data_IF_495958491139
#
_entry.id   IF_495958491139
#
_cell.length_a   1.000
_cell.length_b   1.000
_cell.length_c   1.000
_cell.angle_alpha   90.00
_cell.angle_beta   90.00
_cell.angle_gamma   90.00
#
_symmetry.space_group_name_H-M   'P 1'
#
loop_
_entity.id
_entity.type
_entity.pdbx_description
1 polymer ?
#
# COMPACT_ATOMS: atom_id res chain seq x y z
N UNK A 1 13.21 -13.97 -2.10
CA UNK A 1 12.42 -13.37 -1.87
C UNK A 1 10.64 -14.10 -2.33
N UNK A 2 9.91 -14.12 -1.92
CA UNK A 2 8.39 -15.26 -2.03
C UNK A 2 7.33 -13.19 -1.68
N UNK A 3 6.36 -13.67 -2.89
CA UNK A 3 5.06 -12.76 -2.11
C UNK A 3 3.82 -13.86 -2.27
N UNK A 4 3.30 -14.03 -0.95
CA UNK A 4 2.65 -15.12 -0.58
C UNK A 4 1.41 -14.30 -0.03
N UNK A 5 0.26 -14.79 -0.20
CA UNK A 5 -1.08 -14.67 0.58
C UNK A 5 -0.70 -14.37 1.71
N UNK A 6 -1.45 -14.05 2.73
CA UNK A 6 -1.62 -13.73 4.27
C UNK A 6 -3.18 -14.06 4.60
N UNK A 7 -3.79 -15.47 4.75
CA UNK A 7 -4.94 -15.54 4.96
C UNK A 7 -5.61 -15.73 6.59
N UNK A 8 -4.62 -15.43 7.38
CA UNK A 8 -5.10 -15.22 8.84
C UNK A 8 -5.21 -14.24 9.23
N UNK A 9 -6.29 -13.63 10.00
CA UNK A 9 -7.14 -12.43 10.32
C UNK A 9 -6.24 -11.72 11.20
N UNK A 10 -5.51 -12.60 12.28
CA UNK A 10 -4.84 -11.88 13.70
C UNK A 10 -3.39 -11.33 12.55
N UNK A 11 -2.72 -12.43 11.90
CA UNK A 11 -1.38 -12.53 11.23
C UNK A 11 -0.94 -10.98 10.40
N UNK A 12 -2.63 -10.85 9.79
CA UNK A 12 -2.40 -9.66 8.94
C UNK A 12 -2.48 -8.10 9.79
N UNK A 13 -3.36 -8.26 10.75
CA UNK A 13 -3.29 -7.33 11.69
C UNK A 13 -1.57 -6.79 12.55
N UNK A 14 -1.37 -8.12 12.93
CA UNK A 14 0.00 -7.86 13.31
C UNK A 14 0.89 -7.72 12.86
N UNK A 15 1.42 -8.29 11.46
CA UNK A 15 1.87 -7.46 10.72
C UNK A 15 1.54 -6.04 10.31
N UNK A 16 0.98 -5.59 10.23
CA UNK A 16 0.53 -3.89 9.53
C UNK A 16 1.26 -3.33 11.08
N UNK A 17 0.64 -3.69 12.40
CA UNK A 17 1.20 -2.98 13.55
C UNK A 17 2.36 -2.86 13.61
N UNK A 18 3.45 -4.15 13.51
CA UNK A 18 4.87 -4.23 13.11
C UNK A 18 5.14 -3.31 12.36
N UNK A 19 5.11 -3.44 11.07
CA UNK A 19 5.98 -2.52 10.13
C UNK A 19 5.40 -1.16 10.05
N UNK A 20 3.91 -0.58 10.60
CA UNK A 20 4.06 0.53 10.38
C UNK A 20 4.83 1.50 11.83
N UNK A 21 5.33 0.65 12.87
CA UNK A 21 5.56 1.02 14.04
C UNK A 21 7.23 1.54 13.28
N UNK A 22 7.71 0.50 12.28
CA UNK A 22 9.25 0.72 12.13
C UNK A 22 8.91 1.86 11.30
N UNK A 23 8.03 2.64 10.44
CA UNK A 23 7.60 3.97 9.47
C UNK A 23 6.68 5.17 10.01
N UNK A 24 7.02 5.61 11.49
CA UNK A 24 6.75 6.58 11.83
C UNK A 24 6.38 7.88 11.17
N UNK A 25 7.36 8.16 10.00
CA UNK A 25 7.47 9.37 9.01
C UNK A 25 6.11 9.19 8.09
N UNK A 26 5.50 7.53 7.84
CA UNK A 26 4.45 7.81 7.09
C UNK A 26 3.34 7.47 7.40
N UNK A 27 3.50 6.51 8.95
CA UNK A 27 1.99 5.89 9.89
C UNK A 27 2.79 6.67 11.26
N UNK A 28 1.88 8.03 11.35
CA UNK A 28 2.98 8.85 11.94
C UNK A 28 1.21 9.43 13.29
N UNK A 29 -0.09 8.39 12.84
CA UNK A 29 -1.04 9.21 13.39
C UNK A 29 -1.65 7.52 14.17
N UNK A 30 -1.58 7.50 15.47
CA UNK A 30 -2.17 6.49 16.13
C UNK A 30 -3.66 6.17 16.13
N UNK A 31 -4.66 6.73 15.46
CA UNK A 31 -5.91 6.70 15.28
C UNK A 31 -6.20 5.82 13.61
N UNK A 32 -5.47 6.30 12.96
CA UNK A 32 -5.24 5.79 11.05
C UNK A 32 -4.25 4.17 11.77
N UNK A 33 -3.87 4.59 12.19
CA UNK A 33 -2.84 3.27 12.46
C UNK A 33 -3.66 1.80 13.39
N UNK A 34 -4.57 2.59 14.46
CA UNK A 34 -5.43 1.56 15.42
C UNK A 34 -6.61 0.94 13.93
N UNK A 35 -7.11 1.86 13.09
CA UNK A 35 -7.98 2.17 12.32
C UNK A 35 -7.40 0.21 11.20
N UNK A 36 -6.57 0.78 10.45
CA UNK A 36 -5.76 -0.15 9.75
C UNK A 36 -5.76 -1.75 10.12
N UNK A 37 -4.91 -1.89 11.52
CA UNK A 37 -4.53 -3.03 11.95
C UNK A 37 -6.02 -3.89 12.43
N UNK A 38 -7.24 -3.19 12.38
CA UNK A 38 -8.41 -3.86 12.68
C UNK A 38 -8.91 -3.75 11.38
N UNK A 39 -9.38 -3.13 10.53
CA UNK A 39 -9.79 -3.31 9.42
C UNK A 39 -9.12 -4.32 8.13
N UNK A 40 -7.61 -4.24 7.99
CA UNK A 40 -6.93 -5.18 7.37
C UNK A 40 -7.24 -6.43 7.35
N UNK A 41 -8.14 -6.95 8.53
CA UNK A 41 -8.93 -8.33 8.37
C UNK A 41 -9.32 -9.33 7.53
N UNK A 42 -10.69 -7.94 7.29
CA UNK A 42 -11.38 -8.37 5.84
C UNK A 42 -10.94 -8.08 4.25
N UNK A 43 -9.53 -7.89 4.15
CA UNK A 43 -8.74 -7.19 2.82
C UNK A 43 -7.98 -8.82 2.40
N UNK A 44 -7.86 -8.86 1.10
CA UNK A 44 -6.85 -9.40 0.72
C UNK A 44 -5.37 -9.16 1.15
N UNK A 45 -4.70 -9.84 1.10
CA UNK A 45 -3.18 -9.27 1.65
C UNK A 45 -2.37 -10.11 1.28
N UNK A 46 -1.28 -9.80 0.82
CA UNK A 46 0.18 -10.21 0.22
C UNK A 46 1.16 -9.98 1.06
N UNK A 47 2.11 -10.58 1.98
CA UNK A 47 3.52 -10.56 2.42
C UNK A 47 4.88 -10.90 1.59
N UNK A 48 5.40 -9.68 1.05
CA UNK A 48 6.90 -10.29 1.04
C UNK A 48 7.52 -11.03 2.08
N UNK A 49 8.66 -11.90 1.80
CA UNK A 49 8.98 -12.84 2.30
C UNK A 49 10.87 -12.59 2.07
N UNK A 50 11.89 -12.74 2.85
CA UNK A 50 12.82 -13.23 2.35
C UNK A 50 13.71 -13.98 3.52
N UNK A 51 13.72 -15.10 3.85
CA UNK A 51 14.30 -16.35 4.77
C UNK A 51 13.06 -16.30 5.61
N UNK A 52 12.03 -16.48 4.92
CA UNK A 52 10.97 -16.81 5.88
C UNK A 52 10.41 -15.49 6.46
N UNK A 53 11.07 -14.67 6.70
CA UNK A 53 10.66 -13.37 7.22
C UNK A 53 9.97 -11.98 6.64
N UNK A 54 8.89 -11.68 6.99
CA UNK A 54 7.64 -11.03 6.20
C UNK A 54 8.49 -9.74 6.50
N UNK A 55 8.88 -9.10 5.25
CA UNK A 55 9.54 -7.56 5.42
C UNK A 55 8.60 -6.74 4.54
N UNK A 56 7.48 -6.89 4.34
CA UNK A 56 6.74 -6.49 3.74
C UNK A 56 4.99 -6.71 3.09
N UNK A 57 4.26 -6.30 3.46
CA UNK A 57 2.81 -6.15 3.14
C UNK A 57 2.05 -5.38 2.47
N UNK A 58 1.52 -5.61 1.60
CA UNK A 58 0.10 -4.93 1.04
C UNK A 58 -0.89 -5.62 0.74
N UNK A 59 -2.19 -4.42 1.22
CA UNK A 59 -3.55 -5.10 1.23
C UNK A 59 -4.49 -4.18 0.44
N UNK A 60 -5.51 -4.62 -0.26
CA UNK A 60 -6.20 -4.32 -1.17
C UNK A 60 -7.77 -4.35 -0.69
N UNK A 61 -8.11 -3.21 -1.93
CA UNK A 61 -9.24 -3.27 -1.41
C UNK A 61 -10.54 -2.94 -2.91
N UNK A 62 -11.14 -3.95 -3.49
CA UNK A 62 -12.16 -3.65 -4.47
C UNK A 62 -13.23 -2.59 -4.99
N UNK A 63 -13.70 -1.95 -6.27
CA UNK A 63 -14.38 -1.49 -6.76
C UNK A 63 -15.02 -1.53 -7.69
N UNK A 64 -16.63 -2.42 -7.72
CA UNK A 64 -17.25 -1.64 -9.21
C UNK A 64 -16.75 -3.58 -9.63
N UNK A 65 -16.05 -4.50 -9.10
CA UNK A 65 -15.39 -5.43 -10.57
C UNK A 65 -14.30 -4.93 -11.35
N UNK A 66 -13.84 -3.35 -11.16
CA UNK A 66 -13.25 -2.81 -12.32
C UNK A 66 -12.17 -2.01 -11.92
N UNK A 67 -11.72 -1.84 -10.46
CA UNK A 67 -10.79 -1.20 -9.99
C UNK A 67 -10.56 -2.05 -8.76
N UNK A 68 -9.06 -2.31 -8.22
CA UNK A 68 -8.33 -2.84 -7.25
C UNK A 68 -7.43 -1.55 -7.14
N UNK A 69 -7.94 -1.42 -5.37
CA UNK A 69 -6.98 -0.30 -4.92
C UNK A 69 -6.03 -0.73 -3.73
N UNK A 70 -4.73 -0.56 -3.84
CA UNK A 70 -3.82 -0.53 -2.78
C UNK A 70 -4.54 0.26 -1.32
N UNK A 71 -5.36 -0.30 -0.67
CA UNK A 71 -5.62 -0.26 0.86
C UNK A 71 -4.54 0.48 1.74
N UNK A 72 -3.44 -0.27 1.74
CA UNK A 72 -2.14 -0.47 2.74
C UNK A 72 -0.97 -0.68 1.97
N UNK A 73 -0.17 -0.37 1.85
CA UNK A 73 1.32 -0.82 1.38
C UNK A 73 2.48 -0.40 2.12
N UNK A 74 3.17 -1.09 2.93
CA UNK A 74 4.54 -0.82 3.93
C UNK A 74 5.59 -1.88 3.97
N UNK A 75 6.61 -1.60 3.68
CA UNK A 75 7.80 -2.62 3.51
C UNK A 75 8.81 -1.87 4.80
N UNK A 76 9.42 -2.74 5.23
CA UNK A 76 10.54 -2.31 6.81
C UNK A 76 11.12 -1.92 5.97
N UNK A 77 12.12 -0.75 6.92
CA UNK A 77 13.08 0.13 6.24
C UNK A 77 14.54 -0.68 6.01
N UNK A 78 14.79 -1.83 6.79
CA UNK A 78 15.76 -2.81 6.87
C UNK A 78 15.80 -3.47 5.44
N UNK A 79 14.42 -3.13 4.79
CA UNK A 79 14.21 -3.80 3.21
C UNK A 79 14.15 -2.90 2.02
N UNK A 80 14.08 -1.75 2.40
CA UNK A 80 14.05 -0.72 1.65
C UNK A 80 14.92 -0.44 0.42
N UNK A 81 14.54 -0.28 -1.03
CA UNK A 81 15.25 0.10 -2.18
C UNK A 81 15.94 -1.64 -2.68
N UNK A 82 15.35 -2.71 -2.42
CA UNK A 82 15.71 -4.46 -2.26
C UNK A 82 14.45 -4.81 -3.61
N UNK A 83 13.64 -4.00 -3.83
CA UNK A 83 12.72 -4.61 -4.60
C UNK A 83 11.48 -5.21 -4.47
N UNK A 84 11.17 -5.35 -2.74
CA UNK A 84 10.19 -5.89 -2.06
C UNK A 84 8.86 -4.92 -2.16
N UNK A 85 8.90 -3.71 -2.59
CA UNK A 85 7.50 -2.85 -2.69
C UNK A 85 7.35 -2.85 -4.05
N UNK A 86 7.82 -3.30 -5.17
CA UNK A 86 7.86 -3.33 -6.47
C UNK A 86 6.99 -4.63 -6.91
N UNK A 87 7.54 -6.29 -5.82
CA UNK A 87 7.23 -7.50 -5.88
C UNK A 87 5.31 -7.38 -5.54
N UNK A 88 5.43 -6.61 -4.59
CA UNK A 88 4.23 -6.20 -3.69
C UNK A 88 2.94 -5.73 -4.86
N UNK A 89 3.74 -4.58 -5.42
CA UNK A 89 2.75 -4.03 -6.06
C UNK A 89 2.63 -5.08 -7.39
N UNK A 90 3.35 -5.72 -7.82
CA UNK A 90 2.98 -6.97 -9.59
C UNK A 90 2.36 -8.12 -8.46
N UNK A 91 2.19 -8.18 -7.74
CA UNK A 91 1.60 -9.37 -7.29
C UNK A 91 0.06 -8.61 -7.26
N UNK A 92 -0.07 -8.03 -6.82
CA UNK A 92 -1.38 -7.41 -6.42
C UNK A 92 -2.11 -6.96 -8.09
N UNK A 93 -1.20 -7.03 -8.33
CA UNK A 93 -1.63 -6.30 -10.40
C UNK A 93 -2.29 -7.92 -10.81
N UNK A 94 -1.22 -9.01 -10.99
CA UNK A 94 -1.89 -10.42 -10.99
C UNK A 94 -3.30 -10.52 -10.48
N UNK A 95 -3.12 -10.40 -9.00
CA UNK A 95 -4.72 -10.33 -8.34
C UNK A 95 -5.52 -10.08 -8.95
N UNK A 96 -5.23 -8.65 -9.66
CA UNK A 96 -6.24 -7.93 -10.23
C UNK A 96 -6.91 -8.40 -11.14
N UNK A 97 -5.78 -8.23 -12.00
CA UNK A 97 -6.08 -8.98 -13.56
C UNK A 97 -6.65 -10.82 -13.58
N UNK A 98 -6.72 -11.32 -12.43
CA UNK A 98 -7.40 -12.40 -12.24
C UNK A 98 -8.83 -12.27 -12.29
N UNK A 99 -9.23 -11.04 -11.22
CA UNK A 99 -10.73 -11.03 -11.16
C UNK A 99 -11.02 -9.66 -11.87
N UNK A 100 -10.76 -9.95 -12.64
CA UNK A 100 -11.26 -8.96 -14.19
C UNK A 100 -10.90 -7.87 -13.51
N UNK A 101 -10.14 -7.09 -13.25
CA UNK A 101 -9.70 -5.42 -12.87
C UNK A 101 -9.48 -4.96 -14.32
N UNK A 102 -9.78 -4.33 -15.01
CA UNK A 102 -9.04 -3.29 -15.68
C UNK A 102 -7.83 -2.14 -15.12
N UNK A 103 -7.67 -1.50 -14.02
CA UNK A 103 -7.36 -0.65 -13.40
C UNK A 103 -6.88 -1.01 -11.89
N UNK A 104 -5.57 -0.32 -11.16
CA UNK A 104 -5.61 0.12 -9.91
C UNK A 104 -5.18 1.52 -10.17
N UNK A 105 -5.93 1.80 -8.33
CA UNK A 105 -5.59 3.34 -8.00
C UNK A 105 -4.62 2.88 -6.30
N UNK A 106 -4.41 4.41 -6.16
CA UNK A 106 -3.77 4.17 -4.77
C UNK A 106 -4.17 5.94 -4.68
N UNK A 107 -4.45 6.08 -3.00
CA UNK A 107 -4.27 7.27 -2.54
C UNK A 107 -3.24 7.79 -1.86
N UNK A 108 -2.71 8.84 -2.44
CA UNK A 108 -1.26 9.17 -1.16
C UNK A 108 -1.27 10.57 -1.40
N UNK A 109 -0.17 11.51 -0.38
CA UNK A 109 -0.52 12.93 -0.28
C UNK A 109 0.23 13.00 -1.36
N UNK A 110 -0.22 14.74 -1.98
CA UNK A 110 -0.15 15.59 -3.08
C UNK A 110 1.24 16.19 -3.25
N UNK A 111 1.87 16.64 -3.87
CA UNK A 111 3.02 17.26 -3.93
C UNK A 111 2.82 18.54 -3.27
N UNK A 112 1.33 18.99 -3.43
CA UNK A 112 1.24 20.58 -2.21
C UNK A 112 1.49 19.85 -1.00
N UNK A 113 1.75 18.74 -0.01
CA UNK A 113 2.42 18.59 1.08
C UNK A 113 3.62 18.22 0.69
N UNK A 114 4.51 19.27 1.73
CA UNK A 114 6.04 19.38 1.39
C UNK A 114 6.28 18.02 2.31
N UNK A 115 6.97 16.90 1.90
CA UNK A 115 6.77 16.24 2.62
C UNK A 115 8.24 15.16 2.03
N UNK A 116 9.52 14.96 2.43
CA UNK A 116 10.36 14.07 1.83
C UNK A 116 10.14 12.87 1.75
N UNK A 117 9.40 12.15 2.43
CA UNK A 117 8.90 10.64 2.78
C UNK A 117 7.80 10.88 2.00
N UNK A 118 6.97 11.48 1.79
CA UNK A 118 5.88 11.29 0.57
C UNK A 118 6.18 11.63 -0.74
N UNK A 119 7.34 12.52 -0.94
CA UNK A 119 7.96 12.40 -2.42
C UNK A 119 8.79 11.18 -2.74
N UNK A 120 9.51 10.29 -1.87
CA UNK A 120 9.76 9.06 -2.39
C UNK A 120 8.61 8.00 -2.44
N UNK A 121 7.61 7.91 -2.07
CA UNK A 121 6.26 7.74 -2.24
C UNK A 121 5.75 7.42 -3.35
N UNK A 122 5.68 8.76 -4.16
CA UNK A 122 5.21 9.14 -5.27
C UNK A 122 6.02 8.79 -6.09
N UNK A 123 7.68 9.15 -6.18
CA UNK A 123 8.43 8.41 -6.97
C UNK A 123 7.94 6.89 -7.04
N UNK A 124 8.17 6.11 -6.08
CA UNK A 124 7.97 4.97 -6.15
C UNK A 124 6.23 4.60 -6.86
N UNK A 125 5.59 5.34 -6.64
CA UNK A 125 4.57 4.52 -7.37
C UNK A 125 4.61 4.97 -8.84
N UNK A 126 4.93 6.51 -8.97
CA UNK A 126 5.14 6.48 -10.63
C UNK A 126 6.11 5.24 -11.35
N UNK A 127 7.26 4.84 -10.34
CA UNK A 127 8.16 3.87 -11.15
C UNK A 127 7.49 2.65 -11.26
N UNK A 128 6.18 1.84 -10.84
CA UNK A 128 5.61 0.85 -10.78
C UNK A 128 4.27 1.30 -11.38
N UNK A 129 4.41 2.30 -12.03
CA UNK A 129 3.58 2.58 -13.51
C UNK A 129 2.34 3.33 -13.05
N UNK A 130 2.21 4.04 -11.76
CA UNK A 130 1.04 4.65 -11.94
C UNK A 130 1.29 6.54 -12.00
N UNK A 131 -0.07 7.08 -12.34
CA UNK A 131 0.57 8.56 -13.09
C UNK A 131 -0.61 8.99 -11.81
N UNK A 132 -1.03 10.45 -11.80
CA UNK A 132 -1.71 11.63 -10.99
C UNK A 132 -2.80 11.60 -11.95
N UNK A 133 -3.83 11.63 -11.25
CA UNK A 133 -5.10 10.97 -11.43
C UNK A 133 -6.42 12.24 -11.12
N UNK A 134 -6.27 12.43 -9.64
CA UNK A 134 -7.12 13.68 -9.52
C UNK A 134 -6.62 13.97 -8.24
N UNK A 135 -6.45 15.43 -7.45
CA UNK A 135 -6.12 15.99 -6.18
C UNK A 135 -7.51 16.47 -5.34
N UNK A 136 -7.15 16.37 -4.26
CA UNK A 136 -8.61 16.50 -3.46
C UNK A 136 -8.05 17.14 -1.76
N UNK A 137 -8.56 17.49 -1.29
CA UNK A 137 -8.80 18.15 0.09
C UNK A 137 -9.33 18.27 0.96
N UNK A 138 -9.34 16.41 2.02
CA UNK A 138 -10.47 15.96 2.52
C UNK A 138 -10.79 17.05 3.90
N UNK A 139 -9.64 17.31 4.40
CA UNK A 139 -9.36 18.51 5.43
C UNK A 139 -8.32 19.32 5.04
N UNK A 140 -9.13 20.72 5.64
CA UNK A 140 -7.88 21.71 5.66
C UNK A 140 -6.53 21.46 6.15
N UNK A 141 -5.38 21.40 4.64
CA UNK A 141 -4.37 21.68 4.77
C UNK A 141 -3.75 19.78 4.68
N UNK A 142 -4.55 18.68 4.04
CA UNK A 142 -4.58 17.45 4.01
C UNK A 142 -4.67 16.97 2.38
N UNK A 143 -3.42 17.83 1.69
CA UNK A 143 -3.91 17.70 0.48
C UNK A 143 -3.35 15.99 0.10
N UNK A 144 -4.01 15.30 -0.75
CA UNK A 144 -4.04 14.31 -1.25
C UNK A 144 -4.71 13.90 -2.26
N UNK A 145 -4.04 13.15 -3.10
CA UNK A 145 -4.00 12.66 -4.57
C UNK A 145 -4.73 10.96 -4.94
N UNK A 146 -5.21 10.81 -5.80
CA UNK A 146 -5.50 9.32 -6.56
C UNK A 146 -4.62 9.16 -7.16
N UNK A 147 -3.53 8.07 -7.40
CA UNK A 147 -2.66 7.89 -8.38
C UNK A 147 -3.23 6.74 -9.43
N UNK A 148 -3.17 6.08 -10.51
CA UNK A 148 -4.18 5.45 -11.62
C UNK A 148 -2.74 4.76 -12.32
N UNK A 149 -3.06 3.50 -12.51
CA UNK A 149 -2.08 2.33 -13.31
C UNK A 149 -3.01 1.48 -14.08
N UNK A 150 -3.22 1.08 -15.43
CA UNK A 150 -4.07 1.04 -16.16
C UNK A 150 -3.41 -0.74 -16.47
N UNK A 151 -4.04 -1.96 -15.81
CA UNK A 151 -3.92 -3.47 -15.81
C UNK A 151 -3.59 -3.98 -17.51
#
# INVERSE_FOLDING_TARGET
MAVEPITDAGGKSALCVEIARELPMWFGRPEANARYARDIASRDAFAALADGRPLGLIALEYHFGLTCCIWWLGVRPSAHRQGLGRALVERAAQEARLRGCSRMAVETMSPRTNSREYDMTRRFYAAVGFVPFVEFEPEPGDSMMWMLRTL
#
